data_IF_870144245264
#
_entry.id   IF_870144245264
#
_cell.length_a   1.000
_cell.length_b   1.000
_cell.length_c   1.000
_cell.angle_alpha   90.00
_cell.angle_beta   90.00
_cell.angle_gamma   90.00
#
_symmetry.space_group_name_H-M   'P 1'
#
loop_
_entity.id
_entity.type
_entity.pdbx_description
1 polymer ?
#
# COMPACT_ATOMS: atom_id res chain seq x y z
N UNK A 1 2.51 13.17 -0.98
CA UNK A 1 3.09 11.89 -0.69
C UNK A 1 4.38 12.02 -0.37
N UNK A 2 5.32 12.47 -1.55
CA UNK A 2 6.74 12.79 -1.50
C UNK A 2 7.11 13.43 -0.14
N UNK A 3 6.22 15.10 0.22
CA UNK A 3 6.40 15.52 1.05
C UNK A 3 6.65 15.28 2.48
N UNK A 4 6.26 13.72 2.79
CA UNK A 4 5.86 12.88 4.10
C UNK A 4 6.89 12.11 3.97
N UNK A 5 7.86 11.83 2.86
CA UNK A 5 8.69 10.58 3.06
C UNK A 5 9.72 10.94 3.78
N UNK A 6 10.06 9.37 4.74
CA UNK A 6 10.65 9.16 6.07
C UNK A 6 9.73 9.18 7.52
N UNK A 7 8.54 10.12 7.48
CA UNK A 7 7.85 10.83 8.34
C UNK A 7 7.10 9.56 8.67
N UNK A 8 6.75 9.13 9.91
CA UNK A 8 6.15 8.37 10.71
C UNK A 8 5.23 8.63 10.17
N UNK A 9 3.91 7.44 9.97
CA UNK A 9 2.60 6.83 9.29
C UNK A 9 2.06 7.79 10.51
N UNK A 10 0.87 8.31 10.64
CA UNK A 10 -0.12 8.46 11.43
C UNK A 10 -0.68 7.19 12.48
N UNK A 11 -0.88 6.94 13.29
CA UNK A 11 -1.48 6.05 13.66
C UNK A 11 -2.52 5.37 13.11
N UNK A 12 -3.36 6.00 12.91
CA UNK A 12 -4.96 5.75 12.34
C UNK A 12 -4.67 5.27 10.99
N UNK A 13 -4.11 5.63 9.98
CA UNK A 13 -3.78 5.28 8.80
C UNK A 13 -2.82 3.83 8.59
N UNK A 14 -2.21 3.87 9.71
CA UNK A 14 -0.99 1.91 10.00
C UNK A 14 -2.47 1.28 10.37
N UNK A 15 -3.75 1.60 11.20
CA UNK A 15 -4.25 1.01 11.39
C UNK A 15 -5.25 0.09 10.18
N UNK A 16 -5.07 1.16 9.42
CA UNK A 16 -6.30 1.48 8.39
C UNK A 16 -5.65 0.08 7.27
N UNK A 17 -3.73 0.14 7.32
CA UNK A 17 -3.81 -0.52 6.49
C UNK A 17 -3.24 -1.87 7.07
N UNK A 18 -3.58 -2.21 8.13
CA UNK A 18 -3.56 -3.55 8.80
C UNK A 18 -4.96 -3.94 8.68
N UNK A 19 -6.19 -3.38 8.66
CA UNK A 19 -7.15 -3.67 8.34
C UNK A 19 -7.52 -4.07 6.76
N UNK A 20 -6.94 -3.13 6.08
CA UNK A 20 -6.99 -3.59 4.34
C UNK A 20 -6.15 -4.97 4.11
N UNK A 21 -4.71 -4.70 4.76
CA UNK A 21 -4.23 -6.14 4.78
C UNK A 21 -4.81 -7.48 4.92
N UNK A 22 -5.94 -7.58 6.25
CA UNK A 22 -6.76 -9.04 6.27
C UNK A 22 -7.49 -9.10 5.43
N UNK A 23 -8.12 -7.92 4.52
CA UNK A 23 -8.61 -7.84 4.12
C UNK A 23 -8.31 -8.64 2.45
N UNK A 24 -7.36 -8.35 2.10
CA UNK A 24 -6.44 -8.86 1.08
C UNK A 24 -6.37 -10.84 1.50
N UNK A 25 -7.25 -11.38 2.60
CA UNK A 25 -7.81 -12.60 2.32
C UNK A 25 -7.88 -13.25 1.18
N UNK A 26 -8.20 -14.43 0.81
CA UNK A 26 -8.88 -15.09 -0.28
C UNK A 26 -10.36 -15.79 -0.28
N UNK A 27 -10.42 -15.51 1.18
CA UNK A 27 -11.92 -15.84 2.15
C UNK A 27 -12.90 -14.52 2.19
N UNK A 28 -12.43 -13.32 1.75
CA UNK A 28 -12.81 -11.93 2.12
C UNK A 28 -13.34 -11.52 0.84
N UNK A 29 -14.82 -10.63 0.75
CA UNK A 29 -15.15 -10.06 -0.03
C UNK A 29 -14.22 -9.32 -1.12
N UNK A 30 -13.51 -8.62 -0.46
CA UNK A 30 -12.82 -7.43 -1.20
C UNK A 30 -11.90 -8.17 -1.77
N UNK A 31 -11.31 -9.44 -1.76
CA UNK A 31 -10.35 -10.31 -2.32
C UNK A 31 -10.76 -10.61 -3.43
N UNK A 32 -12.47 -11.06 -3.44
CA UNK A 32 -12.81 -11.23 -4.42
C UNK A 32 -13.48 -10.46 -5.51
N UNK A 33 -13.81 -9.27 -5.24
CA UNK A 33 -13.83 -8.35 -5.72
C UNK A 33 -12.85 -7.64 -6.71
N UNK A 34 -11.90 -7.38 -6.10
CA UNK A 34 -9.97 -7.40 -6.52
C UNK A 34 -9.56 -8.12 -8.18
N UNK A 35 -10.25 -9.71 -7.76
CA UNK A 35 -9.52 -10.54 -8.56
C UNK A 35 -10.71 -10.69 -9.37
N UNK A 36 -11.56 -9.80 -9.60
CA UNK A 36 -12.41 -9.27 -11.09
C UNK A 36 -11.90 -8.46 -11.90
N UNK A 37 -10.91 -7.36 -11.04
CA UNK A 37 -10.42 -6.54 -11.71
C UNK A 37 -8.75 -6.03 -12.03
N UNK A 38 -7.87 -6.91 -11.11
CA UNK A 38 -6.91 -6.99 -11.23
C UNK A 38 -6.56 -8.29 -11.09
N UNK A 39 -5.15 -8.90 -11.71
CA UNK A 39 -4.36 -10.29 -11.58
C UNK A 39 -4.05 -10.70 -10.49
N UNK A 40 -4.22 -11.51 -10.52
CA UNK A 40 -3.65 -12.56 -8.71
C UNK A 40 -2.59 -11.99 -8.40
N UNK A 41 -1.31 -11.63 -9.04
CA UNK A 41 -0.09 -11.17 -8.56
C UNK A 41 0.19 -10.11 -8.45
N UNK A 42 -0.79 -9.22 -9.21
CA UNK A 42 -1.28 -7.57 -8.42
C UNK A 42 -1.85 -7.98 -7.18
N UNK A 43 -2.75 -8.51 -7.05
CA UNK A 43 -3.30 -8.53 -5.43
C UNK A 43 -2.14 -9.42 -4.51
N UNK A 44 -1.12 -10.20 -4.78
CA UNK A 44 0.08 -10.32 -4.08
C UNK A 44 0.90 -8.92 -3.68
N UNK A 45 1.10 -8.59 -4.82
CA UNK A 45 2.54 -7.54 -4.81
C UNK A 45 1.22 -6.65 -4.08
N UNK A 46 0.07 -5.96 -4.29
CA UNK A 46 -0.28 -5.56 -3.36
C UNK A 46 -0.27 -5.84 -1.68
N UNK A 47 -0.45 -7.05 -1.46
CA UNK A 47 -0.12 -7.96 -0.32
C UNK A 47 1.18 -7.16 0.43
N UNK A 48 2.00 -7.70 -0.62
CA UNK A 48 3.57 -7.33 0.13
C UNK A 48 3.79 -6.20 0.04
N UNK A 49 3.37 -5.29 -0.63
CA UNK A 49 3.76 -3.33 -0.21
C UNK A 49 2.49 -3.15 0.94
N UNK A 50 1.46 -4.00 1.19
CA UNK A 50 1.08 -3.38 2.25
C UNK A 50 1.60 -3.94 4.12
N UNK A 51 2.34 -4.91 3.54
CA UNK A 51 3.47 -5.96 4.80
C UNK A 51 4.57 -4.75 5.03
N UNK A 52 5.26 -4.35 3.98
CA UNK A 52 6.52 -3.64 3.99
C UNK A 52 5.90 -2.01 4.66
N UNK A 53 4.86 -2.06 4.49
CA UNK A 53 4.58 -0.09 4.87
C UNK A 53 4.50 -0.41 6.10
N UNK A 54 3.61 -1.24 6.97
CA UNK A 54 3.15 -1.53 8.14
C UNK A 54 4.64 -2.02 9.00
N UNK A 55 5.24 -3.04 8.40
CA UNK A 55 7.10 -2.60 8.83
C UNK A 55 7.28 -1.67 8.81
N UNK A 56 7.31 -1.09 8.29
CA UNK A 56 8.42 0.59 8.02
C UNK A 56 7.82 1.48 8.80
N UNK A 57 6.74 1.30 9.34
CA UNK A 57 6.18 2.74 10.43
C UNK A 57 6.30 3.67 9.78
N UNK A 58 7.06 4.58 8.84
CA UNK A 58 7.41 5.39 8.71
C UNK A 58 6.68 5.41 6.66
N UNK A 59 6.57 6.63 5.77
CA UNK A 59 6.37 6.84 4.81
C UNK A 59 7.26 6.26 3.45
N UNK A 60 7.54 5.47 2.92
CA UNK A 60 8.45 5.10 2.10
C UNK A 60 9.10 6.32 1.44
N UNK A 61 10.37 5.87 1.11
CA UNK A 61 11.41 7.21 0.65
C UNK A 61 11.41 7.02 -1.04
N UNK A 62 11.25 8.07 -1.87
CA UNK A 62 11.60 7.69 -3.11
C UNK A 62 12.19 6.83 -3.57
N UNK A 63 12.21 5.85 -4.41
CA UNK A 63 13.21 4.91 -5.00
C UNK A 63 14.42 5.98 -5.88
N UNK A 64 15.11 4.93 -6.33
CA UNK A 64 15.98 5.47 -7.48
C UNK A 64 16.04 6.10 -8.71
N UNK A 65 14.75 5.95 -9.10
CA UNK A 65 14.16 6.55 -10.49
C UNK A 65 13.32 7.77 -10.48
N UNK A 66 12.88 8.86 -11.79
CA UNK A 66 12.74 9.58 -11.37
C UNK A 66 11.14 10.39 -10.75
N UNK A 67 11.32 10.19 -8.87
CA UNK A 67 9.61 11.03 -8.97
C UNK A 67 9.46 12.03 -9.56
N UNK A 68 8.45 12.17 -10.84
CA UNK A 68 8.02 13.35 -11.15
C UNK A 68 6.31 13.18 -9.62
N UNK A 69 6.25 14.72 -9.37
CA UNK A 69 5.01 14.61 -8.62
C UNK A 69 3.83 14.84 -10.24
N UNK A 70 2.75 13.84 -9.74
CA UNK A 70 1.97 13.99 -10.62
C UNK A 70 0.72 14.43 -9.90
N UNK A 71 -0.23 15.32 -10.44
CA UNK A 71 -0.30 15.78 -12.17
C UNK A 71 1.32 16.63 -12.43
N UNK A 72 2.24 16.45 -13.80
CA UNK A 72 2.98 17.35 -13.72
C UNK A 72 2.44 19.28 -13.97
N UNK A 73 2.88 20.00 -13.24
CA UNK A 73 2.63 21.35 -13.69
C UNK A 73 3.24 21.74 -15.13
#
# INVERSE_FOLDING_TARGET
IWDFAGQPIPPEISAAVRLFRKELTPSTELHGLLGRLIAPDEIAALRRRADRLIAAECYPLPGSGRNYPWPPL
#
